data_IF_087317679823
#
_entry.id   IF_087317679823
#
_cell.length_a   1.000
_cell.length_b   1.000
_cell.length_c   1.000
_cell.angle_alpha   90.00
_cell.angle_beta   90.00
_cell.angle_gamma   90.00
#
_symmetry.space_group_name_H-M   'P 1'
#
loop_
_entity.id
_entity.type
_entity.pdbx_description
1 polymer ?
#
# COMPACT_ATOMS: atom_id res chain seq x y z
N UNK A 1 1.31 -2.12 29.04
CA UNK A 1 1.85 -1.03 29.23
C UNK A 1 2.11 -0.33 30.57
N UNK A 2 2.76 -0.09 31.06
CA UNK A 2 3.12 0.65 32.64
C UNK A 2 3.17 2.07 33.10
N UNK A 3 3.05 2.57 33.90
CA UNK A 3 3.31 3.57 34.68
C UNK A 3 4.21 3.64 34.79
N UNK A 4 5.25 5.16 34.73
CA UNK A 4 6.63 5.53 35.49
C UNK A 4 6.39 6.50 36.84
N UNK A 5 7.08 6.20 37.68
CA UNK A 5 6.57 7.61 38.72
C UNK A 5 7.16 8.67 38.40
N UNK A 6 7.45 9.00 36.80
CA UNK A 6 7.56 10.91 36.41
C UNK A 6 6.53 10.99 35.51
N UNK A 7 4.98 9.59 35.71
CA UNK A 7 4.05 10.39 34.86
C UNK A 7 4.06 9.85 33.64
N UNK A 8 5.11 9.09 32.84
CA UNK A 8 5.38 8.19 31.59
C UNK A 8 4.37 7.18 31.62
N UNK A 9 4.28 7.12 30.27
CA UNK A 9 4.22 5.21 30.14
C UNK A 9 4.51 4.61 29.16
N UNK A 10 4.86 3.73 29.64
CA UNK A 10 5.54 2.80 28.66
C UNK A 10 4.82 1.56 27.92
N UNK A 11 5.16 1.59 26.55
CA UNK A 11 3.89 0.64 25.95
C UNK A 11 4.94 -0.25 25.55
N UNK A 12 5.35 -1.44 25.89
CA UNK A 12 6.02 -2.32 25.72
C UNK A 12 4.72 -3.45 24.25
N UNK A 13 5.11 -3.20 23.33
CA UNK A 13 4.19 -4.28 22.37
C UNK A 13 4.88 -5.27 21.89
N UNK A 14 5.74 -6.20 22.63
CA UNK A 14 6.07 -7.59 21.97
C UNK A 14 5.72 -7.77 20.92
N UNK A 15 5.93 -7.74 19.65
CA UNK A 15 5.33 -8.12 18.58
C UNK A 15 4.91 -7.11 17.94
N UNK A 16 5.12 -6.15 17.60
CA UNK A 16 4.37 -4.62 16.87
C UNK A 16 6.15 -4.89 16.22
N UNK A 17 6.08 -5.64 14.81
CA UNK A 17 6.98 -5.29 13.48
C UNK A 17 7.02 -4.08 12.66
N UNK A 18 5.61 -4.02 12.19
CA UNK A 18 4.83 -2.62 11.93
C UNK A 18 3.58 -1.99 12.04
N UNK A 19 3.74 -0.94 11.97
CA UNK A 19 2.99 0.46 12.17
C UNK A 19 2.01 -0.02 10.57
N UNK A 20 1.32 0.03 10.40
CA UNK A 20 0.78 0.11 8.95
C UNK A 20 0.03 1.78 8.94
N UNK A 21 0.55 2.60 8.11
CA UNK A 21 0.09 3.81 7.78
C UNK A 21 -1.75 3.61 6.67
N UNK A 22 -2.22 4.15 7.75
CA UNK A 22 -3.80 4.18 6.86
C UNK A 22 -3.21 5.14 6.00
N UNK A 23 -4.03 5.11 4.52
CA UNK A 23 -3.73 5.42 3.47
C UNK A 23 -2.30 5.24 2.72
N UNK A 24 -1.54 4.51 2.40
CA UNK A 24 -0.57 4.22 2.00
C UNK A 24 -0.07 5.35 0.54
N UNK A 25 -0.30 5.82 0.14
CA UNK A 25 -0.10 6.27 -1.03
C UNK A 25 0.23 8.10 -0.21
N UNK A 26 -0.51 9.09 0.27
CA UNK A 26 0.06 10.21 1.29
C UNK A 26 0.88 9.61 2.25
N UNK A 27 0.86 8.40 3.17
CA UNK A 27 2.34 8.24 4.17
C UNK A 27 3.42 7.99 3.04
N UNK A 28 3.71 7.36 2.45
CA UNK A 28 5.13 7.21 1.24
C UNK A 28 5.41 9.16 0.61
N UNK A 29 4.06 9.56 0.50
CA UNK A 29 4.48 10.52 -0.01
C UNK A 29 5.51 11.69 0.95
N UNK A 30 4.93 11.63 2.26
CA UNK A 30 5.03 12.62 3.32
C UNK A 30 6.37 11.68 3.34
N UNK A 31 6.60 10.76 3.75
CA UNK A 31 7.66 10.18 4.74
C UNK A 31 9.11 9.97 3.35
N UNK A 32 9.15 10.30 2.33
CA UNK A 32 9.72 10.07 1.17
C UNK A 32 10.00 11.60 0.12
N UNK A 33 9.69 12.54 1.17
CA UNK A 33 9.64 13.92 0.11
C UNK A 33 10.48 14.45 -0.92
N UNK A 34 12.00 14.12 -0.54
CA UNK A 34 12.71 14.19 -1.21
C UNK A 34 13.13 13.31 -2.34
N UNK A 35 12.50 12.27 -2.44
CA UNK A 35 12.04 11.27 -3.72
C UNK A 35 10.93 11.65 -4.64
N UNK A 36 9.99 12.40 -4.13
CA UNK A 36 8.64 12.69 -4.48
C UNK A 36 8.96 14.37 -5.28
N UNK A 37 10.31 15.15 -4.50
CA UNK A 37 10.01 16.88 -5.50
C UNK A 37 10.84 16.28 -6.51
N UNK A 38 11.98 15.24 -6.43
CA UNK A 38 13.10 15.00 -7.40
C UNK A 38 12.13 14.49 -8.53
N UNK A 39 11.57 13.62 -8.51
CA UNK A 39 10.39 12.63 -9.11
C UNK A 39 9.59 13.61 -10.48
N UNK A 40 9.33 15.08 -9.36
CA UNK A 40 8.67 15.88 -10.89
C UNK A 40 9.54 16.38 -11.21
N UNK A 41 10.74 16.14 -11.77
CA UNK A 41 11.45 16.70 -12.87
C UNK A 41 12.15 15.11 -13.55
N UNK A 42 11.75 14.05 -13.48
CA UNK A 42 11.96 13.10 -13.88
C UNK A 42 11.01 13.40 -15.19
N UNK A 43 11.92 12.54 -16.61
CA UNK A 43 12.04 12.99 -17.73
C UNK A 43 10.38 12.26 -18.08
N UNK A 44 9.73 10.87 -17.89
CA UNK A 44 8.49 9.93 -17.54
C UNK A 44 7.36 10.25 -16.39
N UNK A 45 6.47 10.34 -16.36
CA UNK A 45 5.05 10.73 -15.97
C UNK A 45 5.29 9.13 -15.08
N UNK A 46 5.75 8.18 -15.47
CA UNK A 46 5.28 6.72 -14.86
C UNK A 46 6.95 6.23 -14.75
N UNK A 47 7.79 7.35 -14.03
CA UNK A 47 8.89 6.46 -14.16
C UNK A 47 8.97 5.81 -12.24
N UNK A 48 9.76 4.80 -12.60
CA UNK A 48 9.65 3.96 -11.21
C UNK A 48 11.12 4.20 -10.29
N UNK A 49 11.88 4.97 -10.62
CA UNK A 49 12.85 5.32 -10.70
C UNK A 49 14.38 4.27 -10.01
N UNK A 50 14.19 3.16 -11.07
CA UNK A 50 15.16 1.92 -11.08
C UNK A 50 16.29 2.25 -12.14
N UNK A 51 15.82 2.59 -13.61
CA UNK A 51 16.71 1.99 -14.64
C UNK A 51 16.18 3.54 -15.98
N UNK A 52 15.09 4.35 -15.11
CA UNK A 52 14.93 5.21 -16.54
C UNK A 52 15.95 5.95 -16.94
N UNK A 53 16.29 6.16 -18.35
CA UNK A 53 16.84 7.36 -18.74
C UNK A 53 16.28 8.78 -18.73
N UNK A 54 17.12 9.55 -17.93
CA UNK A 54 16.39 10.98 -17.42
C UNK A 54 15.73 11.30 -16.30
N UNK A 55 15.62 10.15 -15.31
CA UNK A 55 15.53 9.79 -13.81
C UNK A 55 16.05 11.17 -13.17
N UNK A 56 15.60 12.01 -12.40
CA UNK A 56 16.03 13.04 -11.85
C UNK A 56 16.24 12.55 -10.37
N UNK A 57 15.67 11.04 -10.14
CA UNK A 57 15.55 10.74 -8.81
C UNK A 57 17.41 9.93 -8.40
N UNK A 58 17.18 9.17 -9.82
CA UNK A 58 18.40 8.22 -9.93
C UNK A 58 19.91 9.52 -10.03
N UNK A 59 19.26 10.64 -10.46
CA UNK A 59 20.58 11.64 -11.01
C UNK A 59 20.59 12.28 -9.81
N UNK A 60 20.13 12.54 -8.75
CA UNK A 60 19.86 12.84 -7.06
C UNK A 60 20.57 12.44 -6.48
N UNK A 61 20.57 10.66 -6.63
CA UNK A 61 21.57 9.69 -6.11
C UNK A 61 22.79 9.47 -6.19
N UNK A 62 23.13 10.16 -7.58
CA UNK A 62 24.51 9.97 -7.84
C UNK A 62 25.04 11.14 -7.89
N UNK A 63 24.29 12.12 -7.39
CA UNK A 63 24.62 13.66 -6.77
C UNK A 63 25.08 13.54 -5.37
N UNK A 64 24.64 12.61 -4.52
CA UNK A 64 24.49 12.80 -3.37
C UNK A 64 23.94 13.04 -1.89
N UNK A 65 22.83 13.79 -3.22
CA UNK A 65 21.55 14.49 -2.38
C UNK A 65 20.29 13.29 -2.13
N UNK A 66 20.62 12.32 -2.47
CA UNK A 66 19.20 11.02 -1.83
C UNK A 66 20.53 10.40 -1.82
N UNK A 67 20.48 9.73 -0.48
CA UNK A 67 21.22 8.29 -0.21
C UNK A 67 20.82 7.41 -0.97
N UNK A 68 21.31 6.11 -1.04
CA UNK A 68 21.33 5.30 -1.93
C UNK A 68 20.24 3.94 -0.90
N UNK A 69 20.53 3.89 0.36
CA UNK A 69 20.05 3.32 0.64
C UNK A 69 18.45 3.92 0.85
N UNK A 70 18.51 5.03 0.83
CA UNK A 70 17.20 5.90 0.99
C UNK A 70 15.88 5.62 -0.60
N UNK A 71 16.90 5.35 -1.28
CA UNK A 71 15.75 5.17 -2.82
C UNK A 71 15.60 3.60 -2.44
N UNK A 72 16.68 2.47 -2.26
CA UNK A 72 16.20 1.56 -1.77
C UNK A 72 14.84 1.35 -0.94
N UNK A 73 15.04 2.12 0.25
CA UNK A 73 13.94 1.67 1.00
C UNK A 73 12.51 2.09 0.79
N UNK A 74 12.94 3.17 -0.47
CA UNK A 74 11.45 3.80 -1.27
C UNK A 74 10.99 2.22 -2.00
N UNK A 75 11.72 1.87 -2.89
CA UNK A 75 11.41 0.98 -3.87
C UNK A 75 10.79 -0.31 -2.56
N UNK A 76 11.37 -0.96 -1.41
CA UNK A 76 10.60 -1.95 -0.97
C UNK A 76 9.29 -1.45 -0.69
N UNK A 77 9.24 -0.36 0.05
CA UNK A 77 8.07 -0.13 0.80
C UNK A 77 6.48 0.03 -0.40
N UNK A 78 6.77 0.59 -1.76
CA UNK A 78 6.70 0.74 -2.79
C UNK A 78 5.99 -0.76 -3.69
N UNK A 79 6.85 -1.28 -3.51
CA UNK A 79 6.54 -3.02 -3.56
C UNK A 79 5.98 -3.35 -2.93
N UNK A 80 5.97 -3.47 -1.96
CA UNK A 80 4.71 -4.24 -0.55
C UNK A 80 3.76 -3.54 -0.79
N UNK A 81 3.52 -2.21 -0.68
CA UNK A 81 2.43 -1.83 -0.84
C UNK A 81 1.27 -2.21 -2.19
N UNK A 82 2.03 -2.27 -3.36
CA UNK A 82 1.44 -3.10 -4.58
C UNK A 82 0.85 -4.27 -4.23
N UNK A 83 2.38 -4.87 -3.74
CA UNK A 83 1.33 -6.40 -3.36
C UNK A 83 0.28 -6.44 -2.28
N UNK A 84 0.16 -6.04 -1.42
CA UNK A 84 -0.81 -6.17 -0.53
C UNK A 84 -1.82 -5.45 -1.62
N UNK A 85 -2.30 -4.38 -2.38
CA UNK A 85 -3.16 -3.91 -2.89
C UNK A 85 -3.93 -4.99 -3.93
N UNK A 86 -2.28 -5.80 -4.99
CA UNK A 86 -3.15 -6.66 -5.43
C UNK A 86 -3.75 -8.09 -5.25
N UNK A 87 -3.30 -8.16 -3.60
CA UNK A 87 -3.89 -9.05 -2.61
C UNK A 87 -5.45 -9.02 -2.31
N UNK A 88 -5.36 -7.83 -1.62
CA UNK A 88 -7.15 -6.99 -1.64
C UNK A 88 -7.56 -7.02 -2.78
N UNK A 89 -7.59 -6.82 -3.63
CA UNK A 89 -7.91 -6.65 -4.91
C UNK A 89 -8.47 -7.97 -5.31
N UNK A 90 -7.59 -9.09 -5.11
CA UNK A 90 -8.24 -10.81 -5.48
C UNK A 90 -9.56 -11.20 -4.49
N UNK A 91 -9.07 -10.08 -3.15
CA UNK A 91 -9.94 -11.03 -2.27
C UNK A 91 -11.15 -10.05 -2.43
N UNK A 92 -11.61 -9.01 -3.27
CA UNK A 92 -12.73 -8.21 -3.06
C UNK A 92 -13.84 -9.15 -3.99
N UNK A 93 -12.58 -9.79 -5.29
CA UNK A 93 -13.29 -10.19 -6.39
C UNK A 93 -14.19 -11.68 -5.86
N UNK A 94 -13.40 -12.21 -5.00
CA UNK A 94 -13.60 -13.63 -4.36
C UNK A 94 -15.03 -13.26 -3.47
N UNK A 95 -15.12 -11.95 -2.96
CA UNK A 95 -16.05 -11.89 -2.22
C UNK A 95 -17.40 -11.39 -3.10
N UNK A 96 -17.34 -10.84 -3.63
CA UNK A 96 -18.18 -10.30 -5.11
C UNK A 96 -18.89 -11.59 -5.58
N UNK A 97 -17.84 -12.54 -6.04
CA UNK A 97 -18.49 -13.99 -6.52
C UNK A 97 -19.21 -14.72 -6.13
N UNK A 98 -18.81 -14.91 -4.56
CA UNK A 98 -19.81 -15.42 -3.38
C UNK A 98 -20.73 -15.08 -2.94
N UNK A 99 -20.66 -13.19 -2.90
CA UNK A 99 -22.31 -12.36 -2.94
C UNK A 99 -23.02 -13.14 -4.53
N UNK A 100 -22.94 -13.03 -5.71
CA UNK A 100 -23.89 -13.57 -6.76
C UNK A 100 -23.77 -15.02 -7.17
N UNK A 101 -23.26 -15.84 -6.28
CA UNK A 101 -23.52 -16.86 -6.12
C UNK A 101 -24.99 -16.96 -5.45
N UNK A 102 -24.79 -16.56 -3.99
CA UNK A 102 -26.11 -16.85 -3.05
C UNK A 102 -27.33 -16.33 -3.88
N UNK A 103 -26.81 -15.13 -4.47
CA UNK A 103 -28.27 -14.42 -4.63
C UNK A 103 -28.78 -15.54 -5.80
N UNK A 104 -28.04 -15.89 -6.83
CA UNK A 104 -28.49 -16.81 -7.55
C UNK A 104 -29.44 -17.68 -6.77
N UNK A 105 -28.57 -18.51 -6.15
CA UNK A 105 -29.37 -19.81 -5.12
C UNK A 105 -30.63 -19.01 -4.47
N UNK A 106 -30.95 -17.95 -3.76
CA UNK A 106 -31.82 -17.54 -3.34
C UNK A 106 -32.99 -17.07 -4.37
N UNK A 107 -32.81 -16.68 -5.33
CA UNK A 107 -33.84 -16.46 -6.81
C UNK A 107 -33.89 -17.81 -7.12
N UNK A 108 -33.42 -19.25 -6.97
CA UNK A 108 -33.57 -20.25 -7.22
C UNK A 108 -34.80 -20.62 -6.51
N UNK A 109 -34.44 -20.56 -5.11
CA UNK A 109 -35.39 -20.82 -4.35
C UNK A 109 -36.60 -20.26 -4.52
N UNK A 110 -36.68 -19.10 -4.47
CA UNK A 110 -37.70 -18.06 -4.73
C UNK A 110 -38.69 -18.29 -5.43
N UNK A 111 -38.15 -18.63 -7.21
CA UNK A 111 -39.03 -19.31 -7.85
C UNK A 111 -39.33 -20.70 -7.72
N UNK A 112 -38.68 -21.41 -7.09
CA UNK A 112 -39.51 -22.91 -6.80
C UNK A 112 -40.94 -22.93 -5.84
N UNK A 113 -40.53 -21.67 -4.70
CA UNK A 113 -41.73 -21.68 -3.63
C UNK A 113 -42.95 -21.34 -4.34
N UNK A 114 -42.85 -20.15 -5.45
CA UNK A 114 -43.97 -19.28 -6.65
C UNK A 114 -44.35 -20.08 -7.08
N UNK A 115 -43.94 -21.02 -7.37
CA UNK A 115 -44.62 -21.70 -8.75
C UNK A 115 -44.17 -20.99 -10.17
N UNK A 116 -43.49 -19.40 -10.31
CA UNK A 116 -43.69 -18.81 -11.50
C UNK A 116 -42.42 -19.36 -12.36
N UNK A 117 -42.38 -20.20 -12.97
CA UNK A 117 -41.40 -21.21 -14.42
C UNK A 117 -41.31 -19.87 -15.25
#
# INVERSE_FOLDING_TARGET
MFLLPNGAVLIDNPGIREIQLGDSAEGIEKAFSEIVDAASNCKFKDCTHRDEPGCAVLKAVKDGIIPEERLASYHRLTDELAFQSRKSEIGLKRLEKERFKKIAVDIKKYKKSTGKL
#
